data_IF_303356619950
#
_entry.id   IF_303356619950
#
_cell.length_a   1.000
_cell.length_b   1.000
_cell.length_c   1.000
_cell.angle_alpha   90.00
_cell.angle_beta   90.00
_cell.angle_gamma   90.00
#
_symmetry.space_group_name_H-M   'P 1'
#
loop_
_entity.id
_entity.type
_entity.pdbx_description
1 polymer ?
#
# COMPACT_ATOMS: atom_id res chain seq x y z
N UNK A 1 -13.04 -10.88 -5.60
CA UNK A 1 -11.58 -11.97 -5.75
C UNK A 1 -11.61 -13.68 -5.60
N UNK A 2 -11.27 -14.53 -6.23
CA UNK A 2 -11.16 -16.06 -5.49
C UNK A 2 -10.70 -16.10 -4.46
N UNK A 3 -11.49 -16.78 -3.71
CA UNK A 3 -10.77 -16.74 -2.24
C UNK A 3 -9.25 -17.49 -1.95
N UNK A 4 -9.07 -18.39 -3.06
CA UNK A 4 -7.27 -18.84 -3.39
C UNK A 4 -6.66 -17.71 -3.61
N UNK A 5 -7.15 -17.41 -4.59
CA UNK A 5 -5.97 -15.77 -4.94
C UNK A 5 -5.98 -14.65 -3.96
N UNK A 6 -6.86 -14.81 -3.17
CA UNK A 6 -6.97 -13.75 -2.30
C UNK A 6 -5.81 -14.12 -0.75
N UNK A 7 -5.99 -15.57 -0.65
CA UNK A 7 -5.31 -15.88 0.55
C UNK A 7 -3.87 -15.87 0.29
N UNK A 8 -3.23 -16.72 -1.27
CA UNK A 8 -1.78 -16.29 -1.58
C UNK A 8 -1.77 -14.61 -1.41
N UNK A 9 -2.16 -13.66 -2.20
CA UNK A 9 -2.15 -11.77 -1.59
C UNK A 9 -1.21 -11.96 -0.51
N UNK A 10 -2.64 -12.07 0.46
CA UNK A 10 -2.70 -12.25 2.08
C UNK A 10 -1.43 -12.47 2.27
N UNK A 11 -0.93 -14.07 2.25
CA UNK A 11 0.22 -14.22 2.75
C UNK A 11 1.29 -14.35 2.05
N UNK A 12 2.08 -14.27 0.68
CA UNK A 12 2.79 -14.05 -0.02
C UNK A 12 3.45 -12.14 -0.64
N UNK A 13 2.27 -11.84 -0.87
CA UNK A 13 2.18 -10.40 -1.57
C UNK A 13 1.99 -9.31 -0.42
N UNK A 14 1.04 -9.16 0.24
CA UNK A 14 0.96 -8.34 1.15
C UNK A 14 1.87 -7.82 1.76
N UNK A 15 2.62 -9.09 2.46
CA UNK A 15 3.58 -8.62 3.91
C UNK A 15 5.05 -8.06 3.11
N UNK A 16 5.11 -8.46 1.84
CA UNK A 16 6.35 -7.81 1.39
C UNK A 16 6.16 -6.69 1.02
N UNK A 17 5.00 -6.12 0.16
CA UNK A 17 4.37 -4.50 0.14
C UNK A 17 4.74 -3.71 1.29
N UNK A 18 4.20 -4.54 2.06
CA UNK A 18 4.16 -3.75 3.60
C UNK A 18 5.49 -3.88 4.34
N UNK A 19 6.46 -4.80 4.20
CA UNK A 19 7.88 -4.48 3.85
C UNK A 19 8.45 -3.73 3.86
N UNK A 20 8.33 -3.63 2.41
CA UNK A 20 9.29 -2.57 1.43
C UNK A 20 8.65 -1.18 1.78
N UNK A 21 7.21 -0.89 2.03
CA UNK A 21 6.66 0.47 2.23
C UNK A 21 7.55 0.95 3.48
N UNK A 22 7.25 0.05 4.41
CA UNK A 22 8.16 0.37 6.30
C UNK A 22 9.83 0.59 6.06
N UNK A 23 10.37 -0.12 4.83
CA UNK A 23 11.94 -0.01 4.98
C UNK A 23 11.98 1.45 4.16
N UNK A 24 10.95 2.18 3.87
CA UNK A 24 11.32 3.55 2.80
C UNK A 24 11.64 4.25 4.15
N UNK A 25 11.39 4.07 5.36
CA UNK A 25 11.47 5.38 6.39
C UNK A 25 12.60 4.66 7.56
N UNK A 26 12.86 5.36 8.46
CA UNK A 26 13.26 5.28 9.76
C UNK A 26 12.33 4.52 10.54
N UNK A 27 13.52 3.78 11.62
CA UNK A 27 12.48 2.36 12.58
C UNK A 27 11.56 3.56 13.21
N UNK A 28 10.83 3.59 13.80
CA UNK A 28 9.28 4.27 14.43
C UNK A 28 8.53 5.11 14.10
N UNK A 29 9.06 5.67 12.75
CA UNK A 29 8.57 6.39 12.15
C UNK A 29 7.15 6.20 11.75
N UNK A 30 7.14 5.48 11.02
CA UNK A 30 5.36 4.56 10.55
C UNK A 30 5.28 3.08 11.27
N UNK A 31 4.04 2.58 11.23
CA UNK A 31 3.46 1.63 11.02
C UNK A 31 3.27 0.95 10.04
N UNK A 32 2.75 0.15 9.47
CA UNK A 32 2.87 -0.69 8.05
C UNK A 32 2.01 -1.98 8.37
N UNK A 33 1.17 -2.27 8.22
CA UNK A 33 0.23 -3.51 8.40
C UNK A 33 -0.77 -4.26 7.55
N UNK A 34 -0.51 -5.23 7.51
CA UNK A 34 -1.76 -5.80 6.55
C UNK A 34 -2.84 -6.33 7.12
N UNK A 35 -3.75 -5.84 6.35
CA UNK A 35 -5.18 -5.75 6.89
C UNK A 35 -5.47 -6.76 5.95
N UNK A 36 -6.10 -7.95 6.24
CA UNK A 36 -6.98 -9.20 5.96
C UNK A 36 -8.65 -8.37 5.49
N UNK A 37 -8.87 -9.07 4.37
CA UNK A 37 -10.21 -9.58 4.13
C UNK A 37 -10.92 -9.81 5.34
N UNK A 38 -11.84 -8.99 5.68
CA UNK A 38 -12.84 -9.42 6.68
C UNK A 38 -13.88 -10.35 6.53
N UNK A 39 -14.09 -11.08 5.58
CA UNK A 39 -14.83 -11.89 4.83
C UNK A 39 -16.75 -10.87 4.46
N UNK A 40 -16.23 -9.99 4.95
CA UNK A 40 -18.11 -9.28 5.12
C UNK A 40 -17.73 -7.92 3.67
N UNK A 41 -16.82 -7.91 3.00
CA UNK A 41 -16.62 -7.47 1.37
C UNK A 41 -15.62 -6.35 1.76
N UNK A 42 -14.55 -6.33 2.20
CA UNK A 42 -13.80 -5.32 2.67
C UNK A 42 -11.95 -5.91 1.99
N UNK A 43 -11.79 -5.48 0.91
CA UNK A 43 -10.72 -6.30 0.08
C UNK A 43 -9.36 -6.10 0.99
N UNK A 44 -8.55 -7.00 0.71
CA UNK A 44 -7.13 -6.92 1.75
C UNK A 44 -6.22 -5.69 1.04
N UNK A 45 -6.10 -4.81 2.29
CA UNK A 45 -5.43 -3.51 1.97
C UNK A 45 -4.14 -3.50 2.95
N UNK A 46 -3.37 -2.73 2.70
CA UNK A 46 -2.27 -2.29 3.57
C UNK A 46 -2.52 -0.90 4.17
N UNK A 47 -2.46 -0.86 5.22
CA UNK A 47 -2.67 0.40 6.02
C UNK A 47 -0.88 1.12 6.41
N UNK A 48 -0.54 2.19 6.39
CA UNK A 48 0.62 3.08 6.12
C UNK A 48 -0.01 4.44 7.64
N UNK A 49 0.23 4.21 8.79
CA UNK A 49 0.30 5.30 10.17
C UNK A 49 1.22 6.31 9.85
N UNK A 50 1.51 6.86 10.26
CA UNK A 50 2.63 7.78 10.79
C UNK A 50 2.42 7.85 12.44
N UNK A 51 3.38 7.30 13.06
CA UNK A 51 4.02 7.80 13.91
C UNK A 51 4.47 9.03 14.97
N UNK A 52 5.25 9.39 14.09
CA UNK A 52 5.88 10.40 14.05
C UNK A 52 5.20 11.11 12.97
N UNK A 53 5.16 13.00 12.77
CA UNK A 53 4.78 13.52 11.69
C UNK A 53 6.45 14.89 11.93
N UNK A 54 6.36 15.41 10.66
CA UNK A 54 7.13 16.89 10.71
C UNK A 54 6.35 17.52 10.63
N UNK A 55 6.34 19.15 10.49
CA UNK A 55 5.38 20.05 10.07
C UNK A 55 5.22 20.31 8.17
N UNK A 56 3.54 20.00 8.41
CA UNK A 56 3.38 19.50 7.02
C UNK A 56 1.81 20.36 6.90
N UNK A 57 0.98 18.92 7.10
CA UNK A 57 -0.84 19.17 6.39
C UNK A 57 -1.44 18.66 8.00
N UNK A 58 -2.80 19.02 8.30
CA UNK A 58 -2.96 19.40 9.60
C UNK A 58 -3.26 17.37 10.00
N UNK A 59 -2.96 16.55 9.81
CA UNK A 59 -3.17 15.40 10.20
C UNK A 59 -2.13 14.27 9.96
N UNK A 60 -2.09 13.41 10.83
CA UNK A 60 -0.69 12.60 10.53
C UNK A 60 -1.04 11.27 9.45
N UNK A 61 -0.13 10.95 9.00
CA UNK A 61 -0.66 9.70 7.68
C UNK A 61 -1.24 8.95 8.47
N UNK A 62 -2.70 7.92 7.98
CA UNK A 62 -3.37 7.48 7.79
C UNK A 62 -3.84 7.41 6.51
N UNK A 63 -2.93 6.21 5.76
CA UNK A 63 -3.22 6.37 4.23
C UNK A 63 -3.62 4.54 4.39
N UNK A 64 -5.05 3.86 3.82
CA UNK A 64 -4.95 2.82 2.85
C UNK A 64 -4.97 2.44 1.85
N UNK A 65 -3.87 1.29 1.23
CA UNK A 65 -3.58 0.76 0.06
C UNK A 65 -4.70 0.01 -0.04
N UNK A 66 -5.51 0.39 -1.39
CA UNK A 66 -5.99 -1.54 -1.85
C UNK A 66 -5.41 -1.28 -3.48
N UNK A 67 -5.47 -2.82 -3.57
CA UNK A 67 -5.60 -3.27 -5.18
C UNK A 67 -6.74 -3.58 -6.07
N UNK A 68 -6.93 -3.34 -7.04
CA UNK A 68 -7.83 -4.26 -8.08
C UNK A 68 -7.70 -5.69 -8.20
N UNK A 69 -9.33 -6.32 -7.51
CA UNK A 69 -9.35 -7.58 -8.09
C UNK A 69 -8.93 -8.46 -9.24
N UNK A 70 -9.01 -7.46 -10.01
CA UNK A 70 -8.60 -7.52 -11.43
C UNK A 70 -6.57 -7.83 -11.94
N UNK A 71 -6.03 -6.86 -10.99
CA UNK A 71 -4.58 -6.76 -11.01
C UNK A 71 -4.22 -7.27 -9.62
N UNK A 72 -4.63 -7.85 -8.85
CA UNK A 72 -4.42 -9.19 -7.84
C UNK A 72 -4.46 -10.90 -8.51
N UNK A 73 -5.53 -10.90 -9.38
CA UNK A 73 -5.66 -11.58 -9.88
C UNK A 73 -4.60 -12.19 -11.18
N UNK A 74 -4.33 -11.21 -11.68
CA UNK A 74 -3.02 -11.03 -12.72
C UNK A 74 -2.22 -11.03 -12.32
N UNK A 75 -1.75 -10.71 -11.40
CA UNK A 75 -0.11 -11.03 -10.66
C UNK A 75 -0.05 -12.17 -10.39
N UNK A 76 -1.27 -13.12 -9.73
CA UNK A 76 -1.16 -14.66 -9.49
C UNK A 76 -0.91 -15.32 -10.33
N UNK A 77 -1.93 -14.48 -11.47
CA UNK A 77 -1.63 -15.35 -13.22
C UNK A 77 -0.68 -15.32 -14.22
N UNK A 78 0.17 -14.25 -13.86
CA UNK A 78 1.65 -14.24 -14.72
C UNK A 78 2.57 -14.87 -14.56
N UNK A 79 3.50 -15.47 -15.40
CA UNK A 79 4.51 -16.03 -15.47
C UNK A 79 5.80 -15.50 -15.01
N UNK A 80 5.72 -14.14 -15.55
CA UNK A 80 6.93 -13.21 -15.07
C UNK A 80 7.41 -13.19 -13.61
N UNK A 81 7.88 -13.77 -13.15
CA UNK A 81 8.41 -13.77 -11.33
C UNK A 81 8.80 -12.44 -11.14
N UNK A 82 9.54 -11.45 -12.17
CA UNK A 82 9.78 -10.24 -12.13
C UNK A 82 8.89 -9.02 -11.76
N UNK A 83 7.73 -9.14 -12.33
CA UNK A 83 6.86 -7.98 -12.51
C UNK A 83 7.04 -7.42 -10.79
N UNK A 84 6.24 -8.41 -10.15
CA UNK A 84 6.34 -8.26 -8.85
C UNK A 84 7.40 -7.29 -8.02
N UNK A 85 9.08 -7.93 -8.45
CA UNK A 85 10.02 -7.57 -7.56
C UNK A 85 10.01 -5.72 -8.45
N UNK A 86 9.63 -5.60 -9.76
CA UNK A 86 10.14 -4.50 -10.73
C UNK A 86 8.92 -3.53 -9.91
N UNK A 87 7.74 -3.95 -9.26
CA UNK A 87 6.26 -3.12 -8.88
C UNK A 87 7.13 -2.55 -7.61
N UNK A 88 7.70 -3.30 -6.41
CA UNK A 88 8.39 -3.28 -5.45
C UNK A 88 9.73 -2.02 -5.36
N UNK A 89 10.07 -2.40 -6.61
CA UNK A 89 11.41 -1.45 -6.97
C UNK A 89 10.78 0.16 -7.21
N UNK A 90 9.86 -0.13 -7.90
CA UNK A 90 9.16 1.28 -8.08
C UNK A 90 8.58 1.66 -7.43
N UNK A 91 7.70 1.37 -6.13
CA UNK A 91 6.91 2.07 -5.30
C UNK A 91 7.09 3.18 -4.33
N UNK A 92 8.82 3.67 -3.97
CA UNK A 92 8.91 4.77 -4.07
C UNK A 92 8.30 5.94 -5.18
N UNK A 93 9.09 6.03 -6.63
CA UNK A 93 8.29 6.90 -7.42
C UNK A 93 6.66 6.52 -7.80
N UNK A 94 6.19 5.27 -7.28
CA UNK A 94 5.12 5.26 -7.75
C UNK A 94 4.49 6.05 -6.55
N UNK A 95 4.67 6.24 -4.98
CA UNK A 95 3.88 7.02 -3.83
C UNK A 95 4.27 8.28 -3.94
N UNK A 96 4.96 9.17 -4.98
CA UNK A 96 5.82 10.39 -5.35
C UNK A 96 5.05 10.94 -6.50
N UNK A 97 4.09 10.38 -7.08
CA UNK A 97 3.03 10.75 -8.23
C UNK A 97 1.73 10.13 -7.59
N UNK A 98 1.57 9.82 -6.01
CA UNK A 98 0.13 9.73 -5.18
C UNK A 98 0.34 11.56 -4.36
N UNK A 99 1.37 11.44 -4.33
CA UNK A 99 1.52 12.96 -3.49
C UNK A 99 1.22 14.09 -4.00
N UNK A 100 1.14 13.91 -5.66
CA UNK A 100 1.22 14.91 -6.07
C UNK A 100 -0.30 15.24 -6.41
N UNK A 101 -1.40 14.37 -6.67
CA UNK A 101 -2.46 13.60 -6.88
C UNK A 101 -3.69 13.96 -5.98
N UNK A 102 -2.98 13.90 -4.88
CA UNK A 102 -3.92 13.71 -3.57
C UNK A 102 -3.22 14.26 -2.38
N UNK A 103 -4.08 14.96 -1.14
CA UNK A 103 -3.49 15.79 -0.12
C UNK A 103 -3.27 14.82 1.07
N UNK A 104 -1.67 14.52 0.46
CA UNK A 104 -0.93 13.75 1.28
C UNK A 104 0.32 13.84 0.69
N UNK A 105 1.35 13.75 2.43
CA UNK A 105 2.72 13.82 2.03
C UNK A 105 3.62 12.28 2.88
N UNK A 106 3.64 11.72 2.46
CA UNK A 106 4.37 10.54 2.54
C UNK A 106 5.79 11.26 3.34
N UNK A 107 6.50 11.54 2.99
CA UNK A 107 7.98 12.00 3.76
C UNK A 107 7.71 13.00 4.82
N UNK A 108 6.54 13.70 5.01
CA UNK A 108 6.56 14.30 5.99
C UNK A 108 5.45 13.48 7.14
N UNK A 109 4.86 12.67 6.50
CA UNK A 109 3.68 11.57 7.47
C UNK A 109 2.69 12.28 7.78
N UNK A 110 2.64 13.20 6.89
CA UNK A 110 1.04 14.23 6.95
C UNK A 110 -0.16 14.25 5.85
N UNK A 111 -0.95 14.56 6.43
CA UNK A 111 -2.45 14.42 5.09
C UNK A 111 -3.00 15.81 5.74
N UNK A 112 -3.94 15.73 4.93
CA UNK A 112 -5.25 16.99 4.86
C UNK A 112 -6.41 16.42 5.41
N UNK A 113 -6.81 14.86 5.25
CA UNK A 113 -7.81 14.25 5.51
C UNK A 113 -7.79 13.30 7.02
N UNK A 114 -8.58 13.40 7.48
CA UNK A 114 -7.90 12.56 8.90
C UNK A 114 -7.63 10.52 8.38
N UNK A 115 -8.41 10.17 6.90
CA UNK A 115 -7.65 8.95 6.41
C UNK A 115 -8.01 9.46 4.86
N UNK A 116 -6.81 8.47 4.15
CA UNK A 116 -7.34 8.59 2.97
C UNK A 116 -7.32 7.46 2.64
N UNK A 117 -8.44 7.02 1.53
CA UNK A 117 -7.65 5.40 0.96
C UNK A 117 -7.59 5.83 -0.60
N UNK A 118 -6.38 5.06 -0.76
CA UNK A 118 -5.78 4.92 -2.15
C UNK A 118 -5.62 3.24 -2.67
N UNK A 119 -7.23 3.81 -3.51
CA UNK A 119 -7.60 2.25 -4.29
C UNK A 119 -7.45 2.43 -5.56
N UNK A 120 -7.61 1.34 -6.16
CA UNK A 120 -7.58 0.98 -7.38
C UNK A 120 -6.17 0.66 -7.74
N UNK A 121 -5.32 0.68 -7.34
CA UNK A 121 -4.21 0.19 -6.91
C UNK A 121 -3.48 -0.84 -8.24
N UNK A 122 -2.62 -0.88 -8.86
CA UNK A 122 -2.49 -2.02 -10.06
C UNK A 122 -0.47 -2.12 -9.65
N UNK A 123 -0.15 -3.19 -10.51
CA UNK A 123 0.86 -3.43 -10.29
C UNK A 123 1.48 -3.19 -11.71
N UNK A 124 1.64 -2.56 -12.31
CA UNK A 124 2.23 -1.62 -13.35
C UNK A 124 3.19 -0.76 -12.81
N UNK A 125 4.61 -0.91 -13.17
CA UNK A 125 5.60 -0.23 -12.73
C UNK A 125 6.48 0.57 -14.20
#
# INVERSE_FOLDING_TARGET
MNPDVRARFETEFAPRIAARLRDLYQPGEVTVDVVPHDGQGSPTCVDVVGLTSTVGLPNRLNARLAWRDDAVAGLLAERDPGRFDRYLAALPVTIERWQMELPVDFSSRTQRDREILIGDLDFDA
#
